data_IF_634147590790
#
_entry.id   IF_634147590790
#
_cell.length_a   1.000
_cell.length_b   1.000
_cell.length_c   1.000
_cell.angle_alpha   90.00
_cell.angle_beta   90.00
_cell.angle_gamma   90.00
#
_symmetry.space_group_name_H-M   'P 1'
#
loop_
_entity.id
_entity.type
_entity.pdbx_description
1 polymer ?
#
# COMPACT_ATOMS: atom_id res chain seq x y z
N UNK A 1 -5.69 56.82 -12.39
CA UNK A 1 -5.16 55.08 -12.39
C UNK A 1 -5.60 54.68 -13.82
N UNK A 2 -5.03 53.88 -14.27
CA UNK A 2 -5.05 53.17 -15.55
C UNK A 2 -6.11 52.26 -15.27
N UNK A 3 -7.15 52.00 -16.24
CA UNK A 3 -8.34 51.05 -16.22
C UNK A 3 -7.92 49.82 -16.84
N UNK A 4 -6.52 49.15 -16.10
CA UNK A 4 -5.90 48.02 -16.65
C UNK A 4 -6.22 46.47 -15.90
N UNK A 5 -7.17 46.88 -14.68
CA UNK A 5 -7.36 45.80 -13.53
C UNK A 5 -8.59 45.96 -13.05
N UNK A 6 -9.95 45.87 -13.76
CA UNK A 6 -11.21 45.37 -13.88
C UNK A 6 -11.02 44.19 -15.39
N UNK A 7 -11.38 42.65 -14.59
CA UNK A 7 -12.10 41.82 -15.55
C UNK A 7 -13.07 42.49 -16.02
N UNK A 8 -13.22 42.14 -17.41
CA UNK A 8 -14.36 43.05 -18.24
C UNK A 8 -15.68 41.80 -18.17
N UNK A 9 -16.56 42.16 -17.67
CA UNK A 9 -17.23 41.12 -17.66
C UNK A 9 -18.35 41.45 -18.76
N UNK A 10 -18.20 41.96 -19.52
CA UNK A 10 -18.71 42.52 -20.71
C UNK A 10 -18.43 41.87 -21.86
N UNK A 11 -16.65 41.60 -21.65
CA UNK A 11 -15.65 40.39 -22.65
C UNK A 11 -15.95 39.00 -22.58
N UNK A 12 -16.54 38.63 -21.36
CA UNK A 12 -17.50 37.57 -20.74
C UNK A 12 -18.88 36.95 -21.80
N UNK A 13 -19.45 38.29 -22.38
CA UNK A 13 -20.86 38.08 -22.97
C UNK A 13 -20.62 38.55 -24.13
N UNK A 14 -19.39 38.43 -24.71
CA UNK A 14 -18.89 38.80 -26.39
C UNK A 14 -18.60 37.86 -26.70
N UNK A 15 -19.48 36.62 -27.56
CA UNK A 15 -18.79 35.40 -27.95
C UNK A 15 -18.36 35.88 -29.22
N UNK A 16 -16.51 35.63 -29.48
CA UNK A 16 -15.84 35.46 -30.64
C UNK A 16 -16.39 34.69 -31.42
N UNK A 17 -16.21 34.63 -32.45
CA UNK A 17 -16.36 33.80 -33.61
C UNK A 17 -14.88 32.77 -33.49
N UNK A 18 -14.22 33.26 -32.93
CA UNK A 18 -12.30 33.04 -32.62
C UNK A 18 -11.99 32.32 -31.36
N UNK A 19 -12.83 31.96 -30.68
CA UNK A 19 -12.52 31.24 -29.62
C UNK A 19 -11.91 29.79 -29.55
N UNK A 20 -10.96 29.27 -29.15
CA UNK A 20 -10.66 28.16 -28.76
C UNK A 20 -10.95 27.20 -27.97
N UNK A 21 -12.03 28.02 -27.07
CA UNK A 21 -12.72 26.86 -25.99
C UNK A 21 -13.91 26.38 -26.76
N UNK A 22 -14.51 26.59 -27.57
CA UNK A 22 -15.53 26.30 -28.18
C UNK A 22 -15.72 24.51 -28.26
N UNK A 23 -14.71 23.88 -28.59
CA UNK A 23 -14.17 22.56 -28.56
C UNK A 23 -14.27 21.66 -27.08
N UNK A 24 -13.85 22.45 -26.25
CA UNK A 24 -14.21 22.14 -25.02
C UNK A 24 -15.90 21.89 -24.20
N UNK A 25 -16.07 22.85 -24.45
CA UNK A 25 -17.45 23.34 -23.84
C UNK A 25 -18.56 21.99 -24.66
N UNK A 26 -18.68 21.75 -26.16
CA UNK A 26 -18.82 20.57 -26.93
C UNK A 26 -18.46 19.35 -26.61
N UNK A 27 -17.67 19.05 -25.25
CA UNK A 27 -17.03 17.70 -25.47
C UNK A 27 -17.84 17.53 -23.97
N UNK A 28 -17.87 18.27 -22.55
CA UNK A 28 -17.79 18.13 -21.59
C UNK A 28 -19.08 17.63 -20.57
N UNK A 29 -20.09 17.64 -21.25
CA UNK A 29 -21.71 16.69 -21.27
C UNK A 29 -21.36 15.41 -21.77
N UNK A 30 -21.02 15.23 -22.68
CA UNK A 30 -20.95 13.44 -23.16
C UNK A 30 -20.14 12.52 -22.51
N UNK A 31 -19.04 13.46 -21.88
CA UNK A 31 -17.59 12.87 -21.22
C UNK A 31 -18.44 12.63 -20.04
N UNK A 32 -19.34 13.51 -19.35
CA UNK A 32 -19.90 13.65 -18.04
C UNK A 32 -20.81 12.43 -18.08
N UNK A 33 -21.53 12.38 -18.82
CA UNK A 33 -22.74 11.08 -19.16
C UNK A 33 -21.81 9.92 -19.15
N UNK A 34 -21.38 9.65 -20.32
CA UNK A 34 -20.18 8.02 -20.64
C UNK A 34 -19.91 7.90 -19.31
N UNK A 35 -18.79 8.98 -18.25
CA UNK A 35 -18.17 8.58 -16.73
C UNK A 35 -19.75 8.45 -16.10
N UNK A 36 -20.68 9.21 -15.97
CA UNK A 36 -21.61 8.59 -14.61
C UNK A 36 -22.19 7.51 -15.56
N UNK A 37 -22.50 7.61 -16.47
CA UNK A 37 -23.43 6.18 -17.11
C UNK A 37 -22.85 5.11 -17.10
N UNK A 38 -21.74 4.21 -17.08
CA UNK A 38 -20.72 3.20 -16.89
C UNK A 38 -20.04 3.35 -15.94
N UNK A 39 -20.15 3.98 -14.67
CA UNK A 39 -19.43 3.95 -13.63
C UNK A 39 -20.17 3.80 -12.28
N UNK A 40 -20.29 3.34 -11.10
CA UNK A 40 -21.20 3.20 -9.96
C UNK A 40 -20.71 4.42 -9.19
N UNK A 41 -21.53 5.61 -8.82
CA UNK A 41 -21.61 6.18 -7.83
C UNK A 41 -19.99 6.90 -6.59
N UNK A 42 -20.03 5.08 -6.41
CA UNK A 42 -18.72 4.79 -5.36
C UNK A 42 -17.26 5.57 -6.14
N UNK A 43 -17.33 5.48 -7.31
CA UNK A 43 -16.23 5.66 -8.23
C UNK A 43 -15.90 7.60 -8.04
N UNK A 44 -16.60 7.97 -7.63
CA UNK A 44 -16.82 9.46 -7.83
C UNK A 44 -17.08 10.16 -6.25
N UNK A 45 -17.25 9.57 -5.57
CA UNK A 45 -17.62 10.22 -4.08
C UNK A 45 -16.56 11.38 -3.63
N UNK A 46 -15.00 11.43 -3.48
CA UNK A 46 -14.07 12.29 -3.30
C UNK A 46 -14.21 13.35 -4.28
N UNK A 47 -14.72 13.29 -5.49
CA UNK A 47 -14.71 14.26 -6.65
C UNK A 47 -15.63 14.99 -6.40
N UNK A 48 -16.66 14.43 -6.09
CA UNK A 48 -17.86 15.27 -5.95
C UNK A 48 -18.04 15.93 -4.69
N UNK A 49 -17.39 15.42 -3.42
CA UNK A 49 -17.08 16.35 -2.50
C UNK A 49 -15.73 17.56 -2.98
N UNK A 50 -15.12 17.25 -3.52
CA UNK A 50 -14.21 18.15 -3.92
C UNK A 50 -14.54 19.46 -4.66
N UNK A 51 -15.64 19.39 -5.84
CA UNK A 51 -16.23 20.11 -6.60
C UNK A 51 -17.04 21.16 -5.57
N UNK A 52 -17.56 21.01 -4.32
CA UNK A 52 -17.98 21.57 -3.50
C UNK A 52 -17.29 22.35 -2.51
N UNK A 53 -15.52 22.20 -2.81
CA UNK A 53 -14.84 22.59 -1.58
C UNK A 53 -14.81 24.50 -1.56
N UNK A 54 -15.25 25.07 -2.56
CA UNK A 54 -15.63 26.56 -2.40
C UNK A 54 -16.62 27.07 -1.49
N UNK A 55 -17.79 26.38 -1.40
CA UNK A 55 -18.72 26.35 -0.29
C UNK A 55 -18.42 26.27 0.97
N UNK A 56 -17.61 25.41 0.72
CA UNK A 56 -17.36 24.58 2.32
C UNK A 56 -16.59 25.37 3.02
N UNK A 57 -15.69 25.85 2.08
CA UNK A 57 -14.38 27.32 2.30
C UNK A 57 -15.25 28.37 3.05
N UNK A 58 -16.02 28.47 2.29
CA UNK A 58 -16.79 29.93 2.94
C UNK A 58 -17.96 30.22 3.14
N UNK A 59 -17.95 28.47 4.14
CA UNK A 59 -19.33 28.25 4.78
C UNK A 59 -20.51 28.75 4.30
N UNK A 60 -20.45 28.39 2.76
CA UNK A 60 -22.25 28.72 2.32
C UNK A 60 -22.57 27.35 2.66
N UNK A 61 -21.88 25.85 2.27
CA UNK A 61 -22.52 25.08 2.78
C UNK A 61 -21.94 24.06 4.14
N UNK A 62 -22.42 24.02 5.10
CA UNK A 62 -21.83 23.14 6.71
C UNK A 62 -22.48 21.79 6.84
N UNK A 63 -22.01 21.25 6.52
CA UNK A 63 -21.65 19.46 6.91
C UNK A 63 -22.50 19.39 8.02
N UNK A 64 -23.53 18.40 8.58
CA UNK A 64 -23.70 18.30 9.95
C UNK A 64 -22.73 17.30 10.58
N UNK A 65 -22.37 17.46 11.38
CA UNK A 65 -21.21 16.73 12.34
C UNK A 65 -21.81 15.60 12.99
N UNK A 66 -22.22 13.74 12.81
CA UNK A 66 -22.44 13.44 13.78
C UNK A 66 -20.86 12.47 14.11
N UNK A 67 -20.70 12.82 15.44
CA UNK A 67 -19.67 12.05 16.22
C UNK A 67 -19.75 10.57 15.93
N UNK A 68 -18.59 9.91 16.63
CA UNK A 68 -17.91 8.69 16.47
C UNK A 68 -18.64 7.55 15.16
N UNK A 69 -19.13 7.84 14.26
CA UNK A 69 -19.27 7.62 13.02
C UNK A 69 -18.79 7.84 11.91
N UNK A 70 -18.36 7.06 10.51
CA UNK A 70 -17.99 7.41 9.55
C UNK A 70 -19.08 6.71 8.62
N UNK A 71 -18.92 7.65 7.40
CA UNK A 71 -19.56 6.90 6.26
C UNK A 71 -19.30 6.29 4.97
N UNK A 72 -19.71 5.16 4.59
CA UNK A 72 -18.83 4.20 3.32
C UNK A 72 -19.11 4.42 1.80
N UNK A 73 -18.32 5.24 1.62
CA UNK A 73 -18.60 5.58 0.05
C UNK A 73 -17.63 5.58 -0.91
N UNK A 74 -16.31 5.15 -0.64
CA UNK A 74 -15.46 5.03 -1.41
C UNK A 74 -14.76 3.30 -1.44
N UNK A 75 -14.16 3.08 -2.88
CA UNK A 75 -13.69 1.73 -2.86
C UNK A 75 -15.42 0.51 -2.57
N UNK A 76 -16.21 1.12 -2.60
CA UNK A 76 -17.49 -0.22 -3.18
C UNK A 76 -17.37 -0.68 -4.18
N UNK A 77 -17.11 -2.27 -4.67
CA UNK A 77 -16.68 -2.54 -6.55
C UNK A 77 -18.46 -3.46 -6.10
N UNK A 78 -18.18 -4.46 -5.27
CA UNK A 78 -19.25 -5.73 -5.30
C UNK A 78 -20.86 -5.62 -4.77
N UNK A 79 -20.27 -4.80 -3.36
CA UNK A 79 -21.75 -4.87 -2.68
C UNK A 79 -22.23 -3.69 -2.27
N UNK A 80 -23.56 -3.15 -3.40
CA UNK A 80 -23.98 -2.47 -3.41
C UNK A 80 -24.59 -1.29 -2.15
N UNK A 81 -25.71 -2.60 -1.32
CA UNK A 81 -26.14 -2.34 -0.15
C UNK A 81 -25.00 -1.36 0.85
N UNK A 82 -23.57 -1.80 1.21
CA UNK A 82 -22.98 -0.82 2.00
C UNK A 82 -22.81 0.69 1.38
N UNK A 83 -23.38 0.87 0.33
CA UNK A 83 -23.14 2.34 -0.15
C UNK A 83 -23.78 3.30 0.88
N UNK A 84 -23.26 4.60 1.86
CA UNK A 84 -23.75 5.03 2.29
C UNK A 84 -24.31 4.37 3.43
N UNK A 85 -23.53 3.15 3.60
CA UNK A 85 -23.54 3.03 5.49
C UNK A 85 -23.15 3.79 6.46
N UNK A 86 -23.57 3.87 7.38
CA UNK A 86 -22.51 4.51 8.66
C UNK A 86 -22.15 2.99 9.46
N UNK A 87 -21.03 3.54 10.05
CA UNK A 87 -20.33 2.57 10.76
C UNK A 87 -19.82 3.03 11.69
N UNK A 88 -20.15 2.89 13.12
CA UNK A 88 -19.11 3.55 14.66
C UNK A 88 -17.67 3.08 14.57
N UNK A 89 -17.15 4.14 14.99
CA UNK A 89 -15.03 3.63 15.32
C UNK A 89 -15.53 2.64 16.28
N UNK A 90 -15.89 2.17 16.80
CA UNK A 90 -15.84 0.88 17.47
C UNK A 90 -16.26 -0.37 16.84
N UNK A 91 -17.00 -0.09 15.74
CA UNK A 91 -16.96 -1.55 15.04
C UNK A 91 -16.10 -1.77 14.07
N UNK A 92 -14.99 -1.01 13.52
CA UNK A 92 -13.60 -1.10 13.13
C UNK A 92 -12.48 -0.77 13.74
N UNK A 93 -11.44 -0.85 13.94
CA UNK A 93 -9.94 -0.44 14.63
C UNK A 93 -9.79 0.69 13.94
N UNK A 94 -9.47 1.14 12.14
CA UNK A 94 -9.05 2.33 11.34
C UNK A 94 -10.42 3.03 11.22
N UNK A 95 -11.73 2.77 11.41
CA UNK A 95 -12.92 3.36 11.52
C UNK A 95 -12.97 5.15 11.50
N UNK A 96 -11.89 5.25 13.19
CA UNK A 96 -11.74 6.95 12.98
C UNK A 96 -10.58 7.44 12.54
N UNK A 97 -9.81 6.30 11.72
CA UNK A 97 -8.63 7.23 10.92
C UNK A 97 -9.16 6.90 9.35
N UNK A 98 -9.94 6.54 8.87
CA UNK A 98 -10.50 6.68 7.59
C UNK A 98 -10.96 7.98 7.53
N UNK A 99 -11.62 8.86 7.77
CA UNK A 99 -12.02 9.80 8.00
C UNK A 99 -10.49 11.14 7.67
N UNK A 100 -9.53 10.72 8.54
CA UNK A 100 -8.47 11.72 8.24
C UNK A 100 -7.60 11.40 6.77
N UNK A 101 -7.73 9.90 7.12
CA UNK A 101 -7.20 9.37 5.32
C UNK A 101 -7.91 9.71 3.60
N UNK A 102 -9.07 10.08 4.16
CA UNK A 102 -10.08 10.19 3.31
C UNK A 102 -10.04 8.83 2.68
N UNK A 103 -10.11 8.05 3.29
CA UNK A 103 -10.49 6.05 2.85
C UNK A 103 -12.25 6.26 3.10
N UNK A 104 -12.74 7.03 3.86
CA UNK A 104 -14.28 6.68 4.09
C UNK A 104 -14.34 8.56 4.29
N UNK A 105 -15.75 8.86 4.57
CA UNK A 105 -15.99 10.41 5.01
C UNK A 105 -16.48 10.53 6.33
N UNK A 106 -16.91 11.20 6.51
CA UNK A 106 -17.68 12.33 7.91
C UNK A 106 -19.02 12.25 7.28
N UNK A 107 -20.19 11.79 8.10
CA UNK A 107 -21.58 11.67 8.04
C UNK A 107 -22.06 12.68 7.24
N UNK A 108 -21.79 14.16 7.32
CA UNK A 108 -21.84 15.14 7.08
C UNK A 108 -21.56 15.09 5.53
N UNK A 109 -20.25 14.91 5.16
CA UNK A 109 -19.75 14.91 4.05
C UNK A 109 -20.19 13.86 2.96
N UNK A 110 -20.90 12.79 3.90
CA UNK A 110 -21.34 11.83 2.75
C UNK A 110 -23.04 12.13 2.39
N UNK A 111 -23.19 13.05 3.57
CA UNK A 111 -25.14 13.46 2.79
C UNK A 111 -24.79 14.06 1.80
N UNK A 112 -23.86 15.16 1.98
CA UNK A 112 -23.77 16.07 0.85
C UNK A 112 -23.41 14.97 -0.58
N UNK A 113 -22.44 14.85 -0.45
CA UNK A 113 -22.03 13.37 -1.78
C UNK A 113 -23.53 12.90 -2.04
N UNK A 114 -24.28 12.30 -1.62
CA UNK A 114 -25.76 11.52 -1.73
C UNK A 114 -26.13 12.66 -2.32
N UNK A 115 -26.62 13.87 -1.48
CA UNK A 115 -27.52 14.82 -2.72
C UNK A 115 -26.97 15.45 -3.78
N UNK A 116 -25.71 15.61 -3.67
CA UNK A 116 -25.44 15.75 -5.30
C UNK A 116 -25.38 14.66 -5.88
N UNK A 117 -24.92 13.85 -5.79
CA UNK A 117 -25.29 12.46 -6.87
C UNK A 117 -26.61 12.38 -7.31
N UNK A 118 -27.27 12.44 -6.33
CA UNK A 118 -28.77 12.40 -6.67
C UNK A 118 -29.65 13.23 -7.53
N UNK A 119 -28.91 14.60 -7.17
CA UNK A 119 -29.21 16.37 -8.14
C UNK A 119 -28.87 15.61 -9.75
N UNK A 120 -27.21 15.31 -10.00
CA UNK A 120 -26.89 15.22 -10.55
C UNK A 120 -27.10 14.10 -11.88
N UNK A 121 -27.38 12.74 -11.33
CA UNK A 121 -27.78 11.91 -12.10
C UNK A 121 -29.08 11.57 -12.50
N UNK A 122 -29.93 12.75 -11.69
CA UNK A 122 -31.71 13.11 -12.06
C UNK A 122 -31.34 14.12 -13.33
N UNK A 123 -30.22 14.98 -13.35
CA UNK A 123 -30.58 15.85 -14.41
C UNK A 123 -29.92 15.35 -15.51
N UNK A 124 -29.08 14.61 -15.50
CA UNK A 124 -28.12 13.78 -16.50
C UNK A 124 -28.98 12.98 -17.08
N UNK A 125 -30.08 12.35 -16.77
CA UNK A 125 -31.10 11.18 -16.88
C UNK A 125 -31.92 12.25 -17.86
N UNK A 126 -32.38 13.70 -17.13
CA UNK A 126 -33.15 14.38 -18.06
C UNK A 126 -32.33 14.63 -19.61
N UNK A 127 -31.11 14.75 -19.28
CA UNK A 127 -30.33 15.67 -20.66
C UNK A 127 -30.45 14.24 -21.35
N UNK A 128 -30.67 12.98 -21.12
CA UNK A 128 -30.64 11.77 -21.94
C UNK A 128 -31.96 11.79 -22.76
N UNK A 129 -32.60 11.68 -22.04
CA UNK A 129 -34.28 11.66 -22.61
C UNK A 129 -34.37 12.69 -23.46
N UNK A 130 -34.13 14.22 -23.88
CA UNK A 130 -33.91 14.64 -24.53
C UNK A 130 -33.26 14.66 -25.46
N UNK A 131 -31.46 14.19 -25.40
CA UNK A 131 -30.74 13.70 -26.61
C UNK A 131 -31.20 12.78 -27.26
N UNK A 132 -32.18 11.63 -26.68
CA UNK A 132 -32.91 10.35 -27.32
C UNK A 132 -34.04 10.60 -28.19
N UNK A 133 -34.57 12.16 -28.08
CA UNK A 133 -35.46 12.67 -29.33
C UNK A 133 -34.85 13.43 -30.09
N UNK A 134 -33.61 13.74 -30.51
CA UNK A 134 -32.83 14.15 -31.19
C UNK A 134 -31.65 13.69 -31.52
N UNK A 135 -31.88 12.78 -32.63
CA UNK A 135 -30.52 11.65 -33.49
C UNK A 135 -29.08 13.07 -33.72
N UNK A 136 -28.16 13.34 -33.13
CA UNK A 136 -27.12 14.10 -33.37
C UNK A 136 -25.91 12.28 -33.79
N UNK A 137 -25.14 13.24 -35.02
CA UNK A 137 -24.17 12.18 -35.48
C UNK A 137 -22.94 12.02 -34.15
N UNK A 138 -22.31 11.36 -33.99
CA UNK A 138 -21.15 11.29 -33.48
C UNK A 138 -19.88 11.19 -34.42
N UNK A 139 -18.92 12.73 -34.13
CA UNK A 139 -17.83 12.69 -35.39
C UNK A 139 -16.55 11.94 -34.02
N UNK A 140 -15.78 11.08 -34.97
CA UNK A 140 -14.85 10.88 -34.13
C UNK A 140 -13.77 11.53 -33.42
N UNK A 141 -13.05 11.25 -32.29
CA UNK A 141 -11.88 11.83 -31.47
C UNK A 141 -10.74 12.17 -32.57
N UNK A 142 -10.26 13.39 -32.31
CA UNK A 142 -9.22 13.82 -32.99
C UNK A 142 -8.43 14.12 -31.63
N UNK A 143 -7.31 13.11 -32.17
CA UNK A 143 -5.53 13.21 -31.19
C UNK A 143 -5.14 15.12 -31.00
N UNK A 144 -4.88 15.48 -30.21
CA UNK A 144 -3.95 16.69 -29.81
C UNK A 144 -3.37 16.46 -28.88
N UNK A 145 -2.31 17.17 -29.13
CA UNK A 145 -0.94 17.16 -28.79
C UNK A 145 -0.14 18.91 -28.58
N UNK A 146 0.16 18.86 -27.55
CA UNK A 146 1.19 19.77 -27.15
C UNK A 146 0.35 20.78 -25.48
N UNK A 147 0.79 21.60 -25.42
CA UNK A 147 0.39 22.20 -23.93
C UNK A 147 -1.12 22.48 -23.99
N UNK A 148 -1.86 22.41 -25.22
CA UNK A 148 -3.25 22.89 -25.44
C UNK A 148 -3.97 21.16 -24.58
N UNK A 149 -3.16 20.46 -24.34
CA UNK A 149 -3.57 19.10 -24.12
C UNK A 149 -3.69 18.73 -22.69
N UNK A 150 -2.70 19.55 -21.94
CA UNK A 150 -2.80 20.02 -20.20
C UNK A 150 -3.88 20.75 -19.51
N UNK A 151 -4.60 21.35 -20.61
CA UNK A 151 -5.40 22.77 -20.26
C UNK A 151 -6.73 21.90 -20.27
N UNK A 152 -7.11 21.28 -21.59
CA UNK A 152 -7.41 20.72 -22.12
C UNK A 152 -7.82 19.63 -20.87
N UNK A 153 -7.24 18.66 -20.72
CA UNK A 153 -7.01 18.04 -19.94
C UNK A 153 -7.94 18.20 -18.04
N UNK A 154 -7.34 19.16 -17.71
CA UNK A 154 -7.64 19.55 -16.65
C UNK A 154 -8.98 20.41 -16.68
N UNK A 155 -9.57 20.87 -17.88
CA UNK A 155 -10.68 21.53 -18.04
C UNK A 155 -11.56 20.46 -17.91
N UNK A 156 -11.33 18.87 -18.53
CA UNK A 156 -12.16 17.56 -18.81
C UNK A 156 -12.02 16.61 -17.59
N UNK A 157 -11.12 16.87 -16.87
CA UNK A 157 -11.09 16.38 -15.44
C UNK A 157 -12.12 15.66 -14.50
N UNK A 158 -12.95 16.94 -13.81
CA UNK A 158 -14.33 16.41 -13.64
C UNK A 158 -15.29 15.97 -14.36
N UNK A 159 -15.10 15.70 -15.65
CA UNK A 159 -16.43 15.53 -15.75
C UNK A 159 -15.92 13.84 -16.82
N UNK A 160 -14.53 13.06 -16.28
CA UNK A 160 -14.00 11.98 -16.61
C UNK A 160 -14.26 10.87 -15.06
N UNK A 161 -13.80 9.90 -15.28
CA UNK A 161 -14.11 8.73 -14.37
C UNK A 161 -12.25 9.58 -13.69
N UNK A 162 -12.48 9.12 -12.53
CA UNK A 162 -11.32 9.93 -11.45
C UNK A 162 -9.82 8.99 -11.89
N UNK A 163 -8.95 9.72 -12.08
CA UNK A 163 -8.11 8.69 -12.28
C UNK A 163 -7.06 7.88 -11.37
N UNK A 164 -6.78 6.54 -11.41
CA UNK A 164 -6.38 6.17 -10.77
C UNK A 164 -4.78 6.41 -10.59
N UNK A 165 -4.45 6.16 -9.12
CA UNK A 165 -3.62 6.52 -8.52
C UNK A 165 -1.76 5.58 -9.47
N UNK A 166 -1.19 7.05 -10.30
CA UNK A 166 -0.05 6.50 -10.50
C UNK A 166 1.10 7.13 -9.58
N UNK A 167 1.98 6.29 -9.26
CA UNK A 167 2.60 6.38 -8.37
C UNK A 167 4.01 7.32 -9.58
N UNK A 168 4.02 6.79 -10.63
CA UNK A 168 5.12 6.86 -11.73
C UNK A 168 4.88 8.95 -11.71
N UNK A 169 3.79 9.01 -11.98
CA UNK A 169 3.65 10.07 -12.81
C UNK A 169 3.26 10.97 -11.52
N UNK A 170 2.85 11.05 -10.35
CA UNK A 170 3.57 11.66 -8.67
C UNK A 170 4.94 12.00 -8.79
N UNK A 171 5.65 11.21 -9.02
CA UNK A 171 6.90 11.04 -8.59
C UNK A 171 7.75 12.07 -9.56
N UNK A 172 7.25 11.96 -11.10
CA UNK A 172 7.63 12.71 -12.34
C UNK A 172 7.39 14.36 -11.91
N UNK A 173 6.13 14.63 -11.32
CA UNK A 173 5.45 15.63 -10.99
C UNK A 173 5.93 16.96 -9.99
N UNK A 174 6.49 15.66 -8.59
CA UNK A 174 7.08 16.55 -7.80
C UNK A 174 8.65 16.09 -7.97
N UNK A 175 9.38 15.68 -8.79
CA UNK A 175 10.77 15.74 -9.32
C UNK A 175 10.91 16.93 -10.30
N UNK A 176 9.37 17.22 -10.94
CA UNK A 176 9.83 18.63 -11.69
C UNK A 176 9.38 19.75 -11.33
N UNK A 177 8.57 19.98 -9.99
CA UNK A 177 8.10 20.56 -8.91
C UNK A 177 9.45 21.23 -7.91
N UNK A 178 9.89 20.05 -8.02
CA UNK A 178 11.67 20.75 -6.66
C UNK A 178 12.89 20.37 -8.00
N UNK A 179 12.97 20.75 -9.10
CA UNK A 179 13.59 21.41 -9.86
C UNK A 179 13.38 22.60 -9.97
N UNK A 180 11.76 22.77 -10.61
CA UNK A 180 11.79 24.41 -10.53
C UNK A 180 11.83 24.96 -9.20
N UNK A 181 11.51 24.67 -7.91
CA UNK A 181 11.79 25.30 -6.68
C UNK A 181 13.52 25.36 -6.80
N UNK A 182 14.47 24.51 -6.76
CA UNK A 182 15.80 24.89 -6.53
C UNK A 182 15.88 26.05 -7.83
N UNK A 183 15.40 25.97 -9.26
CA UNK A 183 16.09 26.86 -10.21
C UNK A 183 15.44 28.53 -9.68
N UNK A 184 14.27 28.42 -9.09
CA UNK A 184 13.64 29.69 -8.74
C UNK A 184 14.71 30.07 -7.53
N UNK A 185 14.85 29.25 -6.67
CA UNK A 185 15.62 29.69 -5.37
C UNK A 185 17.13 30.49 -5.75
N UNK A 186 17.13 29.62 -6.53
CA UNK A 186 19.36 30.14 -7.27
C UNK A 186 18.24 31.19 -7.91
N UNK A 187 17.81 31.58 -9.00
CA UNK A 187 17.08 33.05 -9.77
C UNK A 187 17.27 34.13 -8.41
N UNK A 188 16.31 34.09 -7.34
CA UNK A 188 16.01 34.84 -6.82
C UNK A 188 17.31 35.22 -5.35
N UNK A 189 18.49 33.91 -5.89
CA UNK A 189 20.19 34.58 -5.07
C UNK A 189 21.00 35.46 -5.97
N UNK A 190 21.09 34.70 -7.52
CA UNK A 190 21.87 35.31 -8.67
C UNK A 190 21.47 35.86 -8.91
N UNK A 191 20.31 36.31 -9.33
CA UNK A 191 19.80 37.22 -10.40
C UNK A 191 19.27 38.71 -9.82
N UNK A 192 20.04 39.72 -9.45
CA UNK A 192 19.37 41.09 -8.90
C UNK A 192 18.20 41.77 -9.63
N UNK A 193 18.02 41.32 -10.78
CA UNK A 193 16.51 41.68 -11.40
C UNK A 193 15.54 40.90 -10.98
N UNK A 194 15.72 39.40 -11.51
CA UNK A 194 14.46 38.49 -11.00
C UNK A 194 14.32 38.72 -9.47
N UNK A 195 15.07 38.59 -8.15
CA UNK A 195 14.78 39.06 -7.19
C UNK A 195 13.85 40.23 -6.76
N UNK A 196 14.40 41.44 -7.66
CA UNK A 196 13.68 42.70 -7.61
C UNK A 196 12.23 42.45 -8.25
N UNK A 197 11.87 41.86 -9.29
CA UNK A 197 10.54 41.56 -10.11
C UNK A 197 9.63 40.56 -8.71
N UNK A 198 10.28 39.35 -7.98
CA UNK A 198 9.53 38.78 -7.85
C UNK A 198 8.91 39.19 -6.23
N UNK A 199 10.19 40.21 -5.58
CA UNK A 199 9.69 41.44 -4.02
C UNK A 199 8.83 41.97 -4.87
N UNK A 200 8.65 42.49 -6.04
CA UNK A 200 7.76 43.71 -6.65
C UNK A 200 6.30 42.63 -6.24
N UNK A 201 6.01 41.58 -7.00
CA UNK A 201 5.43 41.11 -7.45
C UNK A 201 4.87 40.32 -6.37
N UNK A 202 5.24 39.42 -5.62
CA UNK A 202 4.88 39.30 -3.63
C UNK A 202 4.32 40.81 -2.87
N UNK A 203 4.85 41.80 -2.97
CA UNK A 203 3.90 43.00 -2.89
C UNK A 203 2.76 43.43 -3.19
N UNK A 204 2.76 43.45 -4.65
CA UNK A 204 1.17 43.57 -5.54
C UNK A 204 -0.21 43.03 -4.53
N UNK A 205 0.31 41.61 -4.34
CA UNK A 205 -0.34 40.58 -3.76
C UNK A 205 -0.24 40.77 -2.49
N UNK A 206 0.02 41.62 -1.65
CA UNK A 206 -0.41 41.89 0.10
C UNK A 206 -1.51 42.09 0.45
N UNK A 207 -1.77 41.45 1.19
CA UNK A 207 -3.53 42.23 1.48
C UNK A 207 -3.39 43.83 2.37
N UNK A 208 -2.12 44.22 2.83
CA UNK A 208 -1.90 45.47 2.94
C UNK A 208 -2.07 46.82 1.95
N UNK A 209 -2.27 46.03 0.48
CA UNK A 209 -2.38 46.96 -0.43
C UNK A 209 -3.84 46.77 -0.74
N UNK A 210 -4.66 46.41 -0.38
CA UNK A 210 -6.63 46.24 -0.47
C UNK A 210 -6.95 47.19 0.65
N UNK A 211 -7.52 48.06 -0.11
CA UNK A 211 -8.31 49.55 0.75
C UNK A 211 -9.29 48.57 1.62
N UNK A 212 -9.64 49.16 3.03
CA UNK A 212 -11.01 48.91 3.67
C UNK A 212 -12.27 49.72 3.44
N UNK A 213 -13.00 48.76 3.81
CA UNK A 213 -14.52 49.26 3.02
C UNK A 213 -14.88 50.31 3.04
N UNK A 214 -14.14 51.27 3.98
CA UNK A 214 -14.40 52.67 3.68
C UNK A 214 -13.46 53.54 3.16
N UNK A 215 -12.63 52.83 2.40
CA UNK A 215 -11.69 53.32 1.11
C UNK A 215 -10.15 53.75 1.58
N UNK A 216 -10.08 53.24 2.69
CA UNK A 216 -9.04 54.34 3.59
C UNK A 216 -7.70 52.58 3.20
N UNK A 217 -6.44 53.25 3.22
CA UNK A 217 -5.21 52.32 2.82
C UNK A 217 -4.87 52.03 4.21
N UNK A 218 -4.42 50.88 3.84
CA UNK A 218 -3.80 50.28 5.68
C UNK A 218 -3.16 51.02 6.69
N UNK A 219 -3.01 51.24 7.67
CA UNK A 219 -2.15 52.09 9.06
C UNK A 219 -0.76 51.90 8.54
N UNK A 220 -0.22 50.66 8.13
CA UNK A 220 1.13 50.82 8.29
C UNK A 220 1.72 52.10 7.13
N UNK A 221 0.98 52.04 6.03
CA UNK A 221 1.16 53.16 5.21
C UNK A 221 0.95 54.80 5.64
N UNK A 222 0.12 54.81 6.55
CA UNK A 222 -0.15 56.26 6.97
C UNK A 222 0.64 56.33 7.97
N UNK A 223 1.32 55.37 8.73
CA UNK A 223 2.64 55.76 10.10
C UNK A 223 3.98 55.42 9.58
N UNK A 224 3.99 55.91 8.19
CA UNK A 224 5.33 55.68 7.69
C UNK A 224 6.50 54.18 7.35
N UNK A 225 6.05 53.19 8.16
CA UNK A 225 6.60 52.18 8.25
C UNK A 225 6.56 51.07 6.95
N UNK A 226 7.02 51.81 5.94
CA UNK A 226 7.21 51.67 4.65
C UNK A 226 8.27 50.18 4.92
N UNK A 227 9.23 50.62 5.62
CA UNK A 227 10.56 48.94 5.71
C UNK A 227 9.96 48.04 6.54
N UNK A 228 8.79 48.30 7.30
CA UNK A 228 8.04 46.79 8.22
C UNK A 228 7.77 46.27 6.93
N UNK A 229 6.57 46.65 6.05
CA UNK A 229 6.17 45.77 4.85
C UNK A 229 6.98 45.27 3.94
N UNK A 230 8.65 45.89 3.96
CA UNK A 230 9.49 45.24 2.64
C UNK A 230 10.20 43.96 3.63
N UNK A 231 10.20 44.41 4.60
CA UNK A 231 11.26 42.68 5.57
C UNK A 231 10.07 41.55 5.69
N UNK A 232 8.80 42.31 5.75
CA UNK A 232 7.76 40.91 5.52
C UNK A 232 7.92 40.60 4.26
N UNK A 233 7.92 41.33 3.13
CA UNK A 233 7.55 40.92 1.51
C UNK A 233 8.74 39.90 1.26
N UNK A 234 10.04 40.56 1.91
CA UNK A 234 11.08 39.74 1.48
C UNK A 234 11.29 38.48 2.55
N UNK A 235 10.75 38.81 3.54
CA UNK A 235 10.93 37.47 4.37
C UNK A 235 10.09 36.68 4.05
N UNK A 236 8.92 36.78 3.33
CA UNK A 236 7.74 35.43 3.02
C UNK A 236 8.47 35.19 1.65
N UNK A 237 9.23 36.10 1.03
CA UNK A 237 9.59 35.46 -0.65
C UNK A 237 10.89 34.48 -0.53
N UNK A 238 12.01 34.85 -0.05
CA UNK A 238 12.99 33.88 1.01
C UNK A 238 12.30 32.79 1.51
N UNK A 239 11.57 33.04 2.50
CA UNK A 239 11.22 31.77 3.33
C UNK A 239 10.32 30.66 2.46
N UNK A 240 9.39 31.24 1.96
CA UNK A 240 8.41 30.54 0.72
C UNK A 240 9.58 29.82 0.02
N UNK A 241 10.58 30.49 -0.82
CA UNK A 241 11.61 29.74 -1.65
C UNK A 241 12.38 28.42 -1.34
N UNK A 242 12.80 28.61 0.43
CA UNK A 242 13.71 27.42 0.85
C UNK A 242 12.42 26.56 0.95
N UNK A 243 11.41 27.04 1.82
CA UNK A 243 10.56 25.76 1.97
C UNK A 243 9.84 25.13 1.20
N UNK A 244 9.65 26.02 -0.23
CA UNK A 244 9.43 25.38 -1.16
C UNK A 244 10.37 23.84 -2.17
N UNK A 245 11.24 24.39 -2.08
CA UNK A 245 12.81 23.82 -1.86
C UNK A 245 12.59 22.29 -1.07
N UNK A 246 12.23 22.64 0.13
CA UNK A 246 12.56 21.04 1.14
C UNK A 246 11.48 20.71 1.05
N UNK A 247 10.37 20.76 0.89
CA UNK A 247 9.41 20.25 0.61
C UNK A 247 9.16 19.53 -0.66
N UNK A 248 9.55 20.15 -1.58
CA UNK A 248 9.37 19.00 -2.91
C UNK A 248 10.34 18.10 -3.24
N UNK A 249 11.70 18.40 -2.40
CA UNK A 249 12.58 17.42 -2.29
C UNK A 249 12.23 16.34 -1.71
N UNK A 250 11.30 16.72 -0.29
CA UNK A 250 11.96 14.96 0.47
C UNK A 250 10.25 14.63 -0.18
N UNK A 251 8.88 15.40 -0.64
CA UNK A 251 8.04 14.35 -1.58
C UNK A 251 8.35 14.00 -1.99
N UNK A 252 9.65 14.49 -3.31
CA UNK A 252 9.76 13.61 -4.62
C UNK A 252 10.68 12.02 -3.99
N UNK A 253 11.18 12.35 -2.97
CA UNK A 253 12.63 11.40 -2.33
C UNK A 253 10.80 9.95 -1.78
N UNK A 254 10.21 10.61 -1.17
CA UNK A 254 9.18 10.01 -0.63
C UNK A 254 8.57 9.16 -2.04
N UNK A 255 7.90 9.75 -2.65
CA UNK A 255 7.51 9.21 -3.83
C UNK A 255 8.36 8.17 -4.49
N UNK A 256 9.41 8.30 -5.20
CA UNK A 256 10.34 7.51 -5.23
C UNK A 256 10.66 6.00 -4.75
N UNK A 257 10.86 6.23 -3.40
CA UNK A 257 11.17 5.03 -2.23
C UNK A 257 9.57 4.85 -2.21
N UNK A 258 8.26 5.31 -2.60
CA UNK A 258 7.49 4.29 -2.22
C UNK A 258 6.74 3.45 -3.87
N UNK A 259 7.28 4.08 -4.54
CA UNK A 259 7.42 3.68 -6.29
C UNK A 259 7.94 2.11 -6.27
N UNK A 260 9.48 2.19 -5.20
CA UNK A 260 10.30 1.64 -5.31
C UNK A 260 10.02 0.11 -4.29
N UNK A 261 9.13 0.56 -3.49
CA UNK A 261 8.58 -0.49 -2.79
C UNK A 261 7.58 -1.00 -3.06
N UNK A 262 6.61 -0.01 -4.28
CA UNK A 262 5.33 -1.29 -4.92
C UNK A 262 5.83 -2.06 -6.07
N UNK A 263 7.02 -1.20 -7.02
CA UNK A 263 8.06 -2.61 -7.42
C UNK A 263 8.20 -3.88 -6.91
N UNK A 264 9.08 -3.90 -5.42
CA UNK A 264 9.98 -4.86 -4.92
C UNK A 264 8.71 -5.62 -4.54
N UNK A 265 7.46 -5.12 -3.94
CA UNK A 265 6.27 -5.84 -3.37
C UNK A 265 5.37 -6.38 -4.46
N UNK A 266 5.11 -6.23 -5.52
CA UNK A 266 4.44 -6.38 -6.82
C UNK A 266 3.57 -7.51 -6.94
N UNK A 267 4.61 -8.31 -6.46
CA UNK A 267 3.98 -10.11 -6.23
C UNK A 267 3.16 -10.69 -4.97
N UNK A 268 3.18 -9.47 -3.92
CA UNK A 268 2.18 -10.03 -3.00
C UNK A 268 0.81 -9.01 -3.33
N UNK A 269 -0.19 -10.32 -3.17
CA UNK A 269 -1.53 -10.52 -3.07
C UNK A 269 -2.05 -9.15 -2.50
N UNK A 270 -3.05 -7.96 -3.11
CA UNK A 270 -3.49 -6.88 -1.80
C UNK A 270 -4.36 -7.56 -0.35
N UNK A 271 -4.75 -8.35 -0.49
CA UNK A 271 -5.38 -9.05 0.36
C UNK A 271 -4.14 -9.65 1.62
N UNK A 272 -2.94 -9.66 1.17
CA UNK A 272 -2.13 -10.39 2.40
C UNK A 272 -1.53 -9.08 3.09
N UNK A 273 -1.31 -9.03 4.20
CA UNK A 273 -0.74 -8.79 5.28
C UNK A 273 0.33 -9.08 5.70
N UNK A 274 1.72 -8.29 6.01
CA UNK A 274 2.91 -8.97 6.45
C UNK A 274 3.89 -8.38 7.73
N UNK A 275 3.67 -9.13 8.79
CA UNK A 275 3.83 -8.41 9.84
C UNK A 275 4.94 -9.40 10.13
N UNK A 276 5.63 -8.42 11.44
CA UNK A 276 7.22 -9.36 11.53
C UNK A 276 6.87 -8.76 13.37
N UNK A 277 6.68 -10.04 13.88
CA UNK A 277 6.04 -10.38 15.06
C UNK A 277 6.89 -11.86 16.05
N UNK A 278 6.53 -11.91 17.26
CA UNK A 278 7.24 -12.75 18.26
C UNK A 278 5.85 -14.00 17.96
N UNK A 279 5.93 -15.19 17.77
CA UNK A 279 3.98 -15.92 17.28
C UNK A 279 3.93 -16.28 18.76
N UNK A 280 4.76 -15.99 20.25
CA UNK A 280 4.54 -16.52 21.64
C UNK A 280 4.27 -15.55 23.00
N UNK A 281 4.36 -14.16 22.07
CA UNK A 281 3.40 -12.90 22.94
C UNK A 281 2.05 -13.05 22.61
N UNK A 282 1.40 -12.42 23.03
CA UNK A 282 0.03 -12.14 23.11
C UNK A 282 -0.74 -11.56 21.45
N UNK A 283 -1.30 -12.46 21.03
CA UNK A 283 -1.85 -12.05 19.60
C UNK A 283 -2.66 -10.97 19.55
N UNK A 284 -1.98 -9.55 19.07
CA UNK A 284 -3.06 -8.57 19.06
C UNK A 284 -4.20 -8.32 18.40
N UNK A 285 -5.05 -9.48 17.47
CA UNK A 285 -5.76 -9.66 16.70
C UNK A 285 -7.31 -9.62 17.31
N UNK A 286 -7.66 -8.79 16.99
CA UNK A 286 -9.52 -8.67 17.36
C UNK A 286 -10.54 -9.99 17.00
N UNK A 287 -9.96 -10.00 15.54
CA UNK A 287 -10.28 -10.92 14.94
C UNK A 287 -9.90 -12.56 14.77
N UNK A 288 -11.36 -13.72 15.01
CA UNK A 288 -10.13 -14.65 14.92
C UNK A 288 -10.23 -15.43 13.25
N UNK A 289 -9.02 -16.39 13.69
CA UNK A 289 -9.39 -16.85 12.02
C UNK A 289 -9.78 -18.11 11.71
N UNK A 290 -10.30 -18.07 10.39
CA UNK A 290 -10.60 -19.37 9.48
C UNK A 290 -9.92 -20.91 9.53
N UNK A 291 -8.34 -20.34 9.09
CA UNK A 291 -7.28 -20.89 8.93
C UNK A 291 -5.99 -20.33 10.03
N UNK A 292 -4.74 -21.41 10.40
CA UNK A 292 -3.79 -20.97 10.80
C UNK A 292 -2.57 -21.94 10.21
N UNK A 293 -1.37 -21.32 9.44
CA UNK A 293 -0.99 -21.95 8.50
C UNK A 293 0.84 -21.79 9.10
N UNK A 294 0.68 -23.09 9.77
CA UNK A 294 2.48 -23.26 10.68
C UNK A 294 3.50 -23.89 9.73
N UNK A 295 4.34 -23.77 9.22
CA UNK A 295 5.09 -24.29 8.35
C UNK A 295 7.11 -23.86 8.48
N UNK A 296 7.43 -25.23 9.07
CA UNK A 296 8.69 -25.21 8.61
C UNK A 296 9.57 -24.28 10.19
N UNK A 297 8.76 -25.00 11.30
CA UNK A 297 9.08 -24.27 12.50
C UNK A 297 10.02 -25.63 13.82
N UNK A 298 9.90 -26.27 12.84
CA UNK A 298 11.22 -27.48 13.52
C UNK A 298 12.65 -26.58 14.29
N UNK A 299 12.39 -26.78 15.63
CA UNK A 299 13.64 -26.99 16.54
C UNK A 299 13.43 -24.80 16.85
N UNK A 300 12.40 -24.39 16.23
CA UNK A 300 11.75 -22.78 16.62
C UNK A 300 11.22 -23.00 18.05
N UNK A 301 11.32 -24.12 18.58
CA UNK A 301 10.43 -23.35 19.82
C UNK A 301 10.76 -25.39 20.95
N UNK A 302 10.83 -25.00 22.11
CA UNK A 302 10.69 -26.22 23.23
C UNK A 302 9.45 -26.55 23.52
N UNK A 303 9.11 -27.95 24.01
CA UNK A 303 8.26 -28.38 24.17
C UNK A 303 7.26 -28.19 24.76
N UNK A 304 7.55 -26.60 25.89
CA UNK A 304 6.17 -26.26 26.53
C UNK A 304 5.95 -25.04 25.98
N UNK A 305 7.05 -24.32 25.17
CA UNK A 305 6.43 -23.30 23.64
C UNK A 305 5.80 -23.81 22.59
N UNK A 306 5.49 -25.25 22.47
CA UNK A 306 4.88 -25.81 21.26
C UNK A 306 3.50 -25.78 22.03
N UNK A 307 3.31 -26.11 23.28
CA UNK A 307 2.14 -26.95 24.04
C UNK A 307 1.19 -25.43 23.91
N UNK A 308 2.26 -23.83 24.15
CA UNK A 308 1.96 -22.94 24.57
C UNK A 308 1.24 -22.31 22.80
N UNK A 309 1.80 -22.53 22.03
CA UNK A 309 1.74 -22.05 20.87
C UNK A 309 0.35 -22.63 19.98
N UNK A 310 0.37 -24.26 19.92
CA UNK A 310 -1.13 -25.08 20.01
C UNK A 310 -2.24 -24.16 20.69
N UNK A 311 -1.91 -24.34 21.78
CA UNK A 311 -2.83 -23.33 22.91
C UNK A 311 -3.68 -21.55 22.00
N UNK A 312 -2.51 -21.17 21.91
CA UNK A 312 -2.91 -19.90 21.41
C UNK A 312 -3.30 -19.93 19.95
N UNK A 313 -3.20 -21.04 19.56
CA UNK A 313 -3.93 -21.36 17.81
C UNK A 313 -5.41 -21.46 18.38
N UNK A 314 -5.78 -22.29 19.10
CA UNK A 314 -7.16 -22.88 19.30
C UNK A 314 -7.80 -21.66 19.90
N UNK A 315 -6.96 -21.03 21.00
CA UNK A 315 -8.06 -20.16 21.44
C UNK A 315 -8.22 -18.75 20.43
N UNK A 316 -7.65 -18.41 19.25
CA UNK A 316 -7.80 -17.76 18.12
C UNK A 316 -8.33 -18.04 16.75
N UNK A 317 -8.95 -19.36 17.41
CA UNK A 317 -9.52 -20.02 15.79
C UNK A 317 -10.97 -19.49 15.71
N UNK A 318 -11.47 -19.49 14.91
CA UNK A 318 -13.47 -19.24 15.04
C UNK A 318 -13.50 -20.91 15.01
N UNK A 319 -14.64 -21.45 15.65
CA UNK A 319 -15.26 -22.43 16.21
C UNK A 319 -15.64 -23.30 14.57
N UNK A 320 -15.18 -24.16 14.33
CA UNK A 320 -15.05 -24.80 13.16
C UNK A 320 -13.42 -24.52 12.08
N UNK A 321 -12.66 -24.11 12.73
CA UNK A 321 -11.60 -23.28 11.78
C UNK A 321 -10.51 -24.64 12.29
N UNK A 322 -9.38 -24.27 11.11
CA UNK A 322 -8.42 -25.04 10.97
C UNK A 322 -7.07 -24.47 11.35
N UNK A 323 -6.11 -25.65 11.85
CA UNK A 323 -4.52 -25.48 12.05
C UNK A 323 -4.18 -26.53 10.83
N UNK A 324 -3.44 -25.94 10.07
CA UNK A 324 -2.51 -26.77 8.86
C UNK A 324 -1.29 -26.83 9.51
N UNK A 325 -0.37 -27.44 9.81
CA UNK A 325 1.48 -27.39 10.10
C UNK A 325 1.56 -28.54 8.85
N UNK A 326 2.75 -28.27 8.91
CA UNK A 326 3.58 -28.94 7.77
C UNK A 326 5.15 -28.58 8.43
N UNK A 327 5.73 -29.78 8.06
CA UNK A 327 7.46 -30.02 8.86
C UNK A 327 8.09 -31.13 8.00
N UNK A 328 9.67 -30.61 8.06
CA UNK A 328 9.89 -31.49 7.75
C UNK A 328 11.38 -32.10 8.19
N UNK A 329 11.23 -33.59 8.41
CA UNK A 329 12.51 -34.59 8.88
C UNK A 329 13.59 -34.31 8.78
N UNK A 330 14.88 -33.56 9.87
CA UNK A 330 16.29 -33.78 9.00
C UNK A 330 16.87 -34.70 8.60
N UNK A 331 16.32 -35.84 8.98
CA UNK A 331 17.12 -37.14 8.22
C UNK A 331 16.64 -37.16 6.55
N UNK A 332 17.63 -37.42 6.03
CA UNK A 332 17.54 -38.15 4.80
C UNK A 332 17.32 -39.68 4.34
N UNK A 333 17.08 -39.76 3.50
CA UNK A 333 17.19 -41.56 3.24
C UNK A 333 17.08 -41.93 1.35
N UNK A 334 17.28 -43.16 1.10
CA UNK A 334 17.15 -43.36 0.04
C UNK A 334 16.40 -44.67 -0.48
N UNK A 335 15.23 -44.32 -1.34
CA UNK A 335 13.97 -45.45 -1.53
C UNK A 335 13.18 -46.12 -0.17
N UNK A 336 14.20 -47.17 0.34
CA UNK A 336 13.41 -47.32 1.20
C UNK A 336 15.27 -48.17 2.70
N UNK A 337 15.66 -47.40 2.02
CA UNK A 337 17.08 -47.94 3.17
C UNK A 337 17.78 -46.99 4.01
N UNK A 338 18.04 -46.99 4.81
CA UNK A 338 18.77 -45.86 5.42
C UNK A 338 20.39 -45.40 4.47
N UNK A 339 20.95 -43.74 4.00
CA UNK A 339 21.43 -44.14 3.66
C UNK A 339 22.95 -44.68 4.12
N UNK A 340 24.03 -44.73 3.37
CA UNK A 340 25.36 -45.59 3.75
C UNK A 340 25.83 -44.94 5.47
N UNK A 341 26.72 -45.42 6.37
CA UNK A 341 27.58 -45.07 7.17
C UNK A 341 27.97 -43.87 7.35
N UNK A 342 28.82 -44.07 6.62
CA UNK A 342 29.40 -43.37 5.74
C UNK A 342 29.42 -41.82 5.23
N UNK A 343 27.94 -41.75 4.97
CA UNK A 343 27.11 -40.67 4.20
C UNK A 343 27.14 -39.32 4.98
N UNK A 344 27.93 -38.27 4.71
CA UNK A 344 28.09 -37.04 5.63
C UNK A 344 26.78 -36.23 5.57
N UNK A 345 25.66 -36.64 4.87
CA UNK A 345 24.35 -35.99 4.70
C UNK A 345 23.75 -36.72 6.11
N UNK A 346 23.92 -37.84 5.89
CA UNK A 346 23.32 -38.85 7.12
C UNK A 346 23.73 -38.60 8.20
N UNK A 347 25.37 -38.27 8.83
CA UNK A 347 26.28 -38.08 9.81
C UNK A 347 25.77 -36.61 10.17
N UNK A 348 25.30 -35.29 9.32
CA UNK A 348 24.99 -34.18 9.35
C UNK A 348 23.27 -33.89 10.27
N UNK A 349 22.44 -35.11 9.76
CA UNK A 349 21.23 -35.16 10.40
C UNK A 349 20.96 -36.01 11.99
N UNK A 350 22.25 -36.48 12.10
CA UNK A 350 22.07 -37.44 13.23
C UNK A 350 22.90 -36.20 14.13
N UNK A 351 23.95 -35.49 13.65
CA UNK A 351 24.68 -34.55 14.36
C UNK A 351 23.45 -33.68 14.92
N UNK A 352 22.88 -32.59 14.15
CA UNK A 352 21.82 -31.72 13.90
C UNK A 352 21.20 -32.18 15.29
N UNK A 353 20.11 -33.37 15.06
CA UNK A 353 19.36 -33.97 15.97
C UNK A 353 19.75 -34.16 17.18
N UNK A 354 21.00 -34.32 17.60
CA UNK A 354 22.04 -34.73 18.92
C UNK A 354 21.97 -33.40 19.65
N UNK A 355 22.65 -31.86 18.43
CA UNK A 355 23.17 -30.81 19.25
C UNK A 355 21.63 -30.43 19.56
N UNK A 356 20.37 -30.53 19.01
CA UNK A 356 19.05 -29.75 19.16
C UNK A 356 18.51 -30.53 20.01
N UNK A 357 18.63 -31.52 20.60
CA UNK A 357 18.64 -32.29 21.94
C UNK A 357 18.94 -31.64 23.38
N UNK A 358 20.58 -31.51 22.79
CA UNK A 358 21.24 -30.63 24.06
C UNK A 358 21.04 -29.53 24.01
N UNK A 359 20.18 -28.81 22.95
CA UNK A 359 19.85 -27.04 23.27
C UNK A 359 18.61 -27.14 23.56
N UNK A 360 17.88 -28.69 24.11
CA UNK A 360 16.02 -28.47 24.43
C UNK A 360 15.33 -27.65 23.78
N UNK A 361 15.35 -28.02 22.26
CA UNK A 361 14.61 -27.78 20.84
C UNK A 361 14.69 -28.79 20.02
N UNK A 362 14.01 -29.85 20.80
CA UNK A 362 14.04 -30.74 19.16
C UNK A 362 13.60 -30.62 18.20
N UNK A 363 14.17 -31.75 17.13
CA UNK A 363 13.49 -31.56 15.60
C UNK A 363 12.06 -32.21 15.55
N UNK A 364 11.91 -33.24 16.41
CA UNK A 364 10.70 -34.27 16.51
C UNK A 364 9.49 -34.02 16.53
N UNK A 365 9.36 -33.11 16.55
CA UNK A 365 7.88 -31.95 16.70
C UNK A 365 7.30 -32.95 15.20
N UNK A 366 7.43 -32.88 14.18
CA UNK A 366 6.84 -33.82 12.99
C UNK A 366 6.32 -35.13 13.50
N UNK A 367 6.72 -36.20 14.31
CA UNK A 367 6.30 -37.57 15.13
C UNK A 367 5.28 -36.85 16.05
N UNK A 368 5.41 -35.95 16.99
CA UNK A 368 4.69 -34.92 18.33
C UNK A 368 3.38 -34.45 17.58
N UNK A 369 3.62 -33.95 16.73
CA UNK A 369 2.36 -33.60 16.32
C UNK A 369 0.69 -33.79 16.99
N UNK A 370 0.28 -34.68 16.30
CA UNK A 370 -0.95 -35.11 16.42
C UNK A 370 -1.06 -35.15 18.01
N UNK A 371 -0.30 -36.13 18.86
CA UNK A 371 -0.51 -35.82 20.26
C UNK A 371 -1.12 -34.84 20.77
N UNK A 372 -0.17 -33.96 20.10
CA UNK A 372 0.14 -32.36 20.86
C UNK A 372 -1.20 -31.61 20.83
N UNK A 373 -1.41 -31.73 19.19
CA UNK A 373 -3.01 -30.78 19.08
C UNK A 373 -4.31 -31.75 19.48
N UNK A 374 -4.18 -33.02 19.87
CA UNK A 374 -5.29 -33.43 19.96
C UNK A 374 -5.11 -33.51 22.00
N UNK A 375 -4.31 -33.16 22.59
CA UNK A 375 -3.97 -32.95 23.97
C UNK A 375 -4.57 -31.55 24.12
N UNK A 376 -4.75 -30.66 23.41
CA UNK A 376 -5.29 -29.33 23.18
C UNK A 376 -6.83 -29.03 23.12
N UNK A 377 -7.14 -30.27 22.28
CA UNK A 377 -9.02 -30.30 22.45
C UNK A 377 -9.16 -30.36 20.43
N UNK A 378 -7.91 -30.14 19.90
CA UNK A 378 -8.42 -30.04 18.20
C UNK A 378 -8.90 -31.45 17.63
N UNK A 379 -10.09 -31.51 17.08
CA UNK A 379 -10.69 -33.02 16.80
C UNK A 379 -10.37 -33.07 14.62
N UNK A 380 -11.14 -33.75 14.33
CA UNK A 380 -10.73 -34.41 13.27
C UNK A 380 -9.20 -34.44 12.06
N UNK A 381 -8.56 -35.07 13.15
CA UNK A 381 -7.29 -34.76 12.81
C UNK A 381 -6.69 -35.94 11.29
N UNK A 382 -6.15 -34.82 10.48
CA UNK A 382 -5.70 -35.55 8.84
C UNK A 382 -4.34 -35.50 9.40
N UNK A 383 -3.17 -36.41 9.29
CA UNK A 383 -2.08 -36.59 8.86
C UNK A 383 -1.66 -37.36 7.94
N UNK A 384 -0.94 -36.55 6.80
CA UNK A 384 -0.30 -37.34 5.85
C UNK A 384 1.15 -36.85 5.59
N UNK A 385 1.60 -38.70 5.97
CA UNK A 385 3.27 -38.42 5.41
C UNK A 385 3.45 -38.41 3.92
N UNK A 386 4.54 -37.35 3.36
CA UNK A 386 5.22 -37.36 2.18
C UNK A 386 6.75 -37.69 2.04
N UNK A 387 6.72 -38.23 1.20
CA UNK A 387 8.09 -38.23 0.80
C UNK A 387 8.75 -37.40 -0.67
N UNK A 388 9.68 -37.00 -0.19
CA UNK A 388 9.80 -35.46 -1.40
C UNK A 388 11.34 -36.02 -1.44
N UNK A 389 11.53 -35.71 -2.81
CA UNK A 389 12.71 -36.34 -3.78
C UNK A 389 14.09 -35.14 -3.14
N UNK A 390 15.37 -35.35 -3.24
CA UNK A 390 15.71 -34.11 -2.95
C UNK A 390 16.84 -34.43 -4.05
N UNK A 391 16.67 -33.45 -4.63
CA UNK A 391 17.61 -33.48 -6.27
C UNK A 391 16.90 -33.85 -7.68
N UNK A 392 17.06 -33.80 -8.76
CA UNK A 392 16.39 -34.26 -10.06
C UNK A 392 16.27 -35.45 -10.31
N UNK A 393 16.45 -36.22 -9.75
CA UNK A 393 16.70 -38.26 -9.54
C UNK A 393 15.20 -38.42 -10.06
N UNK A 394 14.16 -38.20 -9.84
CA UNK A 394 12.63 -38.83 -9.72
C UNK A 394 12.51 -38.53 -11.17
N UNK A 395 11.65 -39.62 -11.52
CA UNK A 395 11.38 -39.89 -13.25
C UNK A 395 10.21 -38.60 -13.26
N UNK A 396 8.98 -38.73 -12.60
CA UNK A 396 8.56 -38.05 -12.74
C UNK A 396 8.39 -36.71 -12.94
N UNK A 397 7.81 -35.61 -13.96
CA UNK A 397 8.14 -34.07 -14.05
C UNK A 397 7.91 -33.55 -12.44
N UNK A 398 6.78 -33.76 -12.00
CA UNK A 398 6.55 -33.28 -10.84
C UNK A 398 6.98 -33.12 -9.81
N UNK A 399 7.70 -34.59 -9.85
CA UNK A 399 8.32 -35.05 -8.32
C UNK A 399 10.10 -34.59 -8.86
N UNK A 400 10.16 -34.91 -9.49
CA UNK A 400 11.86 -33.80 -10.24
C UNK A 400 11.51 -32.26 -9.52
N UNK A 401 10.62 -31.31 -10.26
CA UNK A 401 10.52 -30.28 -10.02
C UNK A 401 10.63 -30.24 -8.54
N UNK A 402 9.76 -30.95 -7.31
CA UNK A 402 9.82 -30.81 -6.39
C UNK A 402 11.37 -31.38 -5.85
N UNK A 403 11.99 -32.17 -6.25
CA UNK A 403 13.37 -32.28 -5.79
C UNK A 403 13.86 -31.56 -6.08
N UNK A 404 13.94 -30.53 -7.41
CA UNK A 404 14.79 -29.04 -7.39
C UNK A 404 14.66 -28.33 -6.13
N UNK A 405 13.60 -28.14 -5.84
CA UNK A 405 12.99 -26.98 -4.55
C UNK A 405 13.55 -27.75 -3.55
N UNK A 406 13.35 -28.75 -3.26
CA UNK A 406 14.10 -29.65 -1.76
C UNK A 406 15.51 -29.30 -1.72
N UNK A 407 16.07 -29.61 -2.93
CA UNK A 407 17.36 -29.89 -3.17
C UNK A 407 18.09 -27.93 -2.93
N UNK A 408 17.38 -27.08 -3.12
CA UNK A 408 17.69 -25.71 -3.12
C UNK A 408 17.34 -25.17 -1.61
N UNK A 409 16.95 -25.71 -1.65
CA UNK A 409 15.86 -25.49 0.37
C UNK A 409 17.29 -26.38 1.37
N UNK A 410 17.81 -27.49 1.11
CA UNK A 410 18.43 -28.22 1.54
C UNK A 410 20.50 -27.47 1.52
N UNK A 411 20.20 -26.58 0.25
CA UNK A 411 21.89 -26.04 -0.24
C UNK A 411 21.43 -24.59 0.56
N UNK A 412 20.53 -24.04 0.57
CA UNK A 412 20.77 -22.45 0.88
C UNK A 412 20.47 -22.45 2.88
N UNK A 413 19.59 -23.81 3.32
CA UNK A 413 19.19 -23.92 5.00
C UNK A 413 20.51 -24.61 5.51
N UNK A 414 21.55 -25.36 4.95
CA UNK A 414 22.10 -25.94 5.85
C UNK A 414 22.76 -25.47 6.88
N UNK A 415 23.79 -24.18 6.36
CA UNK A 415 23.83 -23.41 7.22
C UNK A 415 23.83 -22.70 8.05
N UNK A 416 22.61 -22.27 7.98
CA UNK A 416 21.81 -21.55 8.97
C UNK A 416 21.13 -22.37 10.50
N UNK A 417 20.71 -23.68 9.78
CA UNK A 417 20.58 -24.86 10.64
C UNK A 417 21.66 -25.34 11.53
N UNK A 418 22.66 -25.37 10.76
CA UNK A 418 23.99 -25.66 11.72
C UNK A 418 24.72 -24.94 12.80
N UNK A 419 24.88 -23.40 12.29
CA UNK A 419 25.78 -22.16 12.60
C UNK A 419 25.67 -22.63 14.58
N UNK A 420 24.56 -22.34 14.64
CA UNK A 420 23.91 -22.04 16.49
C UNK A 420 24.26 -23.30 16.69
N UNK A 421 23.74 -24.46 16.13
CA UNK A 421 23.65 -25.38 17.12
C UNK A 421 24.91 -26.32 17.43
N UNK A 422 25.74 -26.27 16.41
CA UNK A 422 27.10 -27.06 16.17
C UNK A 422 28.41 -26.10 17.50
N UNK A 423 28.07 -24.80 17.03
CA UNK A 423 28.95 -23.87 18.03
C UNK A 423 28.99 -23.75 19.38
N UNK A 424 27.47 -24.15 19.19
CA UNK A 424 27.17 -23.55 20.71
C UNK A 424 26.94 -25.38 21.91
N UNK A 425 26.46 -26.48 21.00
CA UNK A 425 26.19 -27.61 21.55
C UNK A 425 26.72 -28.64 20.72
N UNK A 426 27.68 -28.76 19.92
CA UNK A 426 28.58 -29.57 19.46
C UNK A 426 29.39 -30.42 20.21
N UNK A 427 29.74 -32.12 20.25
CA UNK A 427 30.30 -32.99 20.65
C UNK A 427 31.00 -33.76 19.97
N UNK A 428 32.17 -33.50 20.37
CA UNK A 428 32.47 -34.25 22.63
C UNK A 428 32.97 -32.66 22.96
N UNK A 429 33.25 -31.60 21.86
CA UNK A 429 33.18 -30.50 22.21
C UNK A 429 32.24 -29.25 21.56
N UNK A 430 31.78 -28.19 21.48
CA UNK A 430 31.15 -27.33 20.54
C UNK A 430 32.42 -26.82 19.73
N UNK A 431 32.07 -26.74 18.34
CA UNK A 431 32.72 -26.48 17.33
C UNK A 431 32.91 -24.71 16.99
N UNK A 432 34.17 -25.02 16.28
CA UNK A 432 34.76 -23.49 15.79
C UNK A 432 34.05 -22.78 14.78
N UNK A 433 33.51 -21.58 14.27
CA UNK A 433 32.76 -21.35 13.03
C UNK A 433 32.87 -21.66 11.58
N UNK A 434 34.56 -22.13 11.69
CA UNK A 434 35.00 -22.22 10.59
C UNK A 434 34.98 -24.03 10.09
N UNK A 435 34.72 -25.14 11.40
CA UNK A 435 34.97 -26.10 11.37
C UNK A 435 33.30 -26.17 10.82
N UNK A 436 32.23 -25.35 11.34
CA UNK A 436 30.66 -25.69 10.43
C UNK A 436 30.80 -25.55 9.26
N UNK A 437 31.54 -24.05 8.75
CA UNK A 437 31.38 -23.57 7.67
C UNK A 437 32.02 -24.70 6.40
N UNK A 438 32.84 -25.33 6.90
CA UNK A 438 34.04 -26.39 6.05
C UNK A 438 33.22 -27.61 6.08
N UNK A 439 32.48 -28.10 7.02
CA UNK A 439 31.31 -29.28 7.04
C UNK A 439 30.34 -28.93 6.05
N UNK A 440 29.98 -27.76 6.40
CA UNK A 440 28.36 -27.65 5.79
C UNK A 440 28.68 -27.42 4.06
N UNK A 441 29.68 -26.88 3.84
CA UNK A 441 30.78 -26.64 2.58
C UNK A 441 30.16 -28.24 1.56
N UNK A 442 31.60 -29.13 2.38
CA UNK A 442 31.30 -30.45 2.27
C UNK A 442 29.90 -31.52 1.99
N UNK A 443 28.98 -31.22 2.70
CA UNK A 443 27.77 -31.47 2.67
C UNK A 443 26.99 -31.28 1.46
N UNK A 444 27.04 -29.75 1.40
CA UNK A 444 26.45 -29.26 0.20
C UNK A 444 26.74 -29.67 -0.82
N UNK A 445 27.98 -30.05 -1.17
CA UNK A 445 28.78 -30.42 -2.29
C UNK A 445 28.13 -31.99 -2.69
N UNK A 446 27.90 -32.89 -2.12
CA UNK A 446 27.86 -34.04 -1.97
C UNK A 446 26.33 -34.78 -1.90
N UNK A 447 24.97 -33.36 -1.20
CA UNK A 447 23.53 -33.52 -1.82
C UNK A 447 23.35 -33.52 -3.43
N UNK A 448 23.79 -33.49 -4.17
CA UNK A 448 23.56 -33.05 -5.85
C UNK A 448 23.73 -34.85 -6.30
N UNK A 449 24.62 -35.38 -5.75
CA UNK A 449 25.15 -36.42 -6.13
C UNK A 449 24.40 -37.81 -5.63
N UNK A 450 23.71 -37.78 -4.83
CA UNK A 450 22.92 -39.22 -4.07
C UNK A 450 21.85 -39.52 -4.63
N UNK A 451 22.03 -40.58 -5.77
CA UNK A 451 21.16 -40.81 -6.11
C UNK A 451 19.92 -41.46 -5.82
N UNK A 452 18.50 -41.38 -5.21
CA UNK A 452 17.61 -41.78 -4.68
C UNK A 452 17.11 -41.14 -3.57
N UNK A 453 17.71 -40.12 -3.25
CA UNK A 453 17.73 -39.52 -1.65
C UNK A 453 16.55 -38.81 -1.63
N UNK A 454 16.12 -39.25 -0.47
CA UNK A 454 14.72 -38.41 -0.22
C UNK A 454 14.44 -37.89 1.63
N UNK A 455 13.58 -36.91 1.64
CA UNK A 455 13.15 -36.81 3.03
C UNK A 455 11.85 -36.39 3.40
N UNK A 456 11.21 -36.90 4.44
CA UNK A 456 10.13 -36.94 4.62
C UNK A 456 9.41 -35.28 5.28
N UNK A 457 8.08 -35.32 4.33
CA UNK A 457 7.39 -34.30 4.90
C UNK A 457 5.95 -34.91 6.21
N UNK A 458 5.83 -34.45 6.94
CA UNK A 458 4.90 -34.28 7.70
C UNK A 458 3.28 -33.18 7.55
N UNK A 459 2.71 -33.23 6.38
CA UNK A 459 1.35 -32.58 6.52
C UNK A 459 0.27 -33.05 7.85
N UNK A 460 -0.19 -31.87 8.46
CA UNK A 460 -1.25 -32.17 9.66
C UNK A 460 -2.50 -30.93 9.04
N UNK A 461 -3.55 -31.49 9.10
CA UNK A 461 -4.84 -30.61 9.01
C UNK A 461 -5.39 -31.02 9.93
N UNK A 462 -5.89 -30.10 10.75
CA UNK A 462 -7.05 -30.23 11.99
C UNK A 462 -7.73 -29.18 12.52
N UNK A 463 -9.23 -29.57 13.30
CA UNK A 463 -10.08 -28.43 12.84
C UNK A 463 -10.55 -28.79 14.38
N UNK A 464 -10.67 -26.80 14.73
CA UNK A 464 -11.23 -26.71 16.21
C UNK A 464 -12.97 -27.04 16.45
#
# INVERSE_FOLDING_TARGET
MPTMHRPDFEAFRKESEADPDRGTKYRTLPLLLNARGRHPPSHFAAADIDAMHLGLVTKAIVPIFLNQYIMVLNGITENLLEYGKLVGWDEHPDAFDWMTKQKKFLPGEGLLILEVQERLLTALLKCCLQLLREKPPLKPESEITGFESLGIMAAEAPYRVPAELDLRLIESLLAARASAAEDHLWALREDPDYFSRAVLDAQDHRQEMLKDTRGMSHPLFNRGERDVLWARVIGSVVLDAYIGLEIFTELSSQAKKLASMQKKYSWVPPNCFLEVDDVLEDWAWREKFDLIHIRTMTGAFSEAEWESLYKTCYDNLRPGGWIKQLEYHPLAETGNESLASDNIIKEWGLNILDCAKRAGRTFYIIDTMVPRVHHVGFVNIHQKNYKIPVGPWARERQFKDAGMVSLQRWMGGMAGWSMRLFTKFGAPYPWSKEEVQVYVAKSSYMAPGTEDMGTEANCLGVRE
#
